data_IF_173884006209
#
_entry.id   IF_173884006209
#
_cell.length_a   1.000
_cell.length_b   1.000
_cell.length_c   1.000
_cell.angle_alpha   90.00
_cell.angle_beta   90.00
_cell.angle_gamma   90.00
#
_symmetry.space_group_name_H-M   'P 1'
#
loop_
_entity.id
_entity.type
_entity.pdbx_description
1 polymer ?
#
# COMPACT_ATOMS: atom_id res chain seq x y z
N UNK A 1 -27.79 -3.48 5.05
CA UNK A 1 -29.29 -3.35 4.57
C UNK A 1 -29.79 -4.46 3.32
N UNK A 2 -29.78 -5.48 3.70
CA UNK A 2 -31.03 -6.18 3.29
C UNK A 2 -31.70 -6.89 4.58
N UNK A 3 -32.25 -6.46 5.21
CA UNK A 3 -33.17 -6.14 5.91
C UNK A 3 -34.36 -6.99 5.43
N UNK A 4 -34.52 -8.26 4.91
CA UNK A 4 -35.98 -8.85 4.75
C UNK A 4 -36.43 -9.16 5.17
N UNK A 5 -37.23 -7.74 5.98
CA UNK A 5 -38.11 -7.90 6.53
C UNK A 5 -39.72 -8.17 5.85
N UNK A 6 -40.11 -9.31 5.41
CA UNK A 6 -41.24 -10.33 5.12
C UNK A 6 -42.25 -9.71 5.84
N UNK A 7 -42.50 -8.35 5.36
CA UNK A 7 -43.69 -8.16 6.90
C UNK A 7 -45.11 -8.78 5.85
N UNK A 8 -44.93 -8.73 4.90
CA UNK A 8 -46.53 -8.35 4.12
C UNK A 8 -46.13 -8.65 2.76
N UNK A 9 -44.96 -8.83 1.92
CA UNK A 9 -44.70 -9.25 0.68
C UNK A 9 -43.69 -10.76 0.25
N UNK A 10 -43.85 -11.74 0.40
CA UNK A 10 -43.14 -13.03 0.46
C UNK A 10 -43.50 -13.10 -0.78
N UNK A 11 -42.20 -13.63 -1.35
CA UNK A 11 -42.01 -14.01 -2.97
C UNK A 11 -42.80 -15.20 -3.24
N UNK A 12 -43.92 -15.73 -3.93
CA UNK A 12 -44.73 -16.50 -4.18
C UNK A 12 -44.45 -17.29 -5.36
N UNK A 13 -43.85 -18.51 -5.41
CA UNK A 13 -43.42 -19.13 -6.50
C UNK A 13 -42.02 -19.12 -6.38
N UNK A 14 -41.28 -20.21 -6.98
CA UNK A 14 -40.00 -20.82 -7.26
C UNK A 14 -38.87 -20.07 -8.05
N UNK A 15 -39.45 -19.06 -8.80
CA UNK A 15 -39.19 -18.03 -9.75
C UNK A 15 -38.73 -17.04 -8.78
N UNK A 16 -39.95 -16.40 -7.92
CA UNK A 16 -39.50 -15.08 -7.50
C UNK A 16 -38.58 -15.39 -6.00
N UNK A 17 -38.39 -16.38 -5.84
CA UNK A 17 -37.97 -17.13 -4.36
C UNK A 17 -35.83 -17.22 -5.25
N UNK A 18 -35.93 -17.53 -6.06
CA UNK A 18 -34.77 -17.82 -6.76
C UNK A 18 -33.90 -16.23 -6.96
N UNK A 19 -34.54 -15.39 -7.64
CA UNK A 19 -34.28 -13.82 -8.25
C UNK A 19 -34.20 -13.08 -6.27
N UNK A 20 -35.23 -13.47 -5.64
CA UNK A 20 -35.16 -12.67 -4.24
C UNK A 20 -33.51 -13.06 -3.36
N UNK A 21 -33.23 -14.70 -3.71
CA UNK A 21 -32.17 -15.23 -2.73
C UNK A 21 -30.64 -14.52 -3.85
N UNK A 22 -31.15 -14.69 -5.03
CA UNK A 22 -29.41 -14.09 -5.47
C UNK A 22 -29.40 -12.41 -5.49
N UNK A 23 -30.32 -11.45 -5.23
CA UNK A 23 -30.12 -10.28 -4.71
C UNK A 23 -30.10 -10.14 -3.86
N UNK A 24 -30.21 -10.81 -2.46
CA UNK A 24 -29.40 -10.88 -0.91
C UNK A 24 -28.05 -11.33 -0.80
N UNK A 25 -27.70 -11.96 -2.02
CA UNK A 25 -26.76 -12.75 -2.30
C UNK A 25 -25.76 -11.43 -2.68
N UNK A 26 -26.04 -10.89 -3.90
CA UNK A 26 -25.06 -9.74 -4.14
C UNK A 26 -24.86 -8.83 -4.04
N UNK A 27 -26.40 -8.03 -2.77
CA UNK A 27 -26.21 -7.02 -1.96
C UNK A 27 -25.78 -7.69 -0.60
N UNK A 28 -25.49 -8.92 0.02
CA UNK A 28 -24.41 -9.03 1.06
C UNK A 28 -23.09 -8.93 0.51
N UNK A 29 -22.61 -9.38 -1.01
CA UNK A 29 -21.29 -9.61 -1.24
C UNK A 29 -21.15 -8.33 -1.79
N UNK A 30 -21.53 -7.41 -2.39
CA UNK A 30 -21.27 -5.94 -2.54
C UNK A 30 -21.06 -5.30 -1.09
N UNK A 31 -21.85 -5.52 -0.27
CA UNK A 31 -21.68 -4.83 1.03
C UNK A 31 -20.05 -5.17 1.94
N UNK A 32 -19.77 -6.47 1.96
CA UNK A 32 -18.98 -7.50 2.17
C UNK A 32 -17.60 -6.67 1.47
N UNK A 33 -17.51 -6.20 -0.13
CA UNK A 33 -16.85 -5.82 -0.67
C UNK A 33 -16.14 -4.22 -0.48
N UNK A 34 -17.51 -3.62 -0.42
CA UNK A 34 -17.31 -2.30 0.12
C UNK A 34 -16.43 -1.53 1.44
N UNK A 35 -17.33 -2.67 2.24
CA UNK A 35 -16.63 -2.49 3.75
C UNK A 35 -15.13 -3.07 3.87
N UNK A 36 -14.51 -4.27 3.06
CA UNK A 36 -13.30 -4.71 2.95
C UNK A 36 -12.18 -3.71 1.87
N UNK A 37 -12.70 -3.22 1.04
CA UNK A 37 -12.18 -2.00 0.47
C UNK A 37 -12.05 -0.88 1.15
N UNK A 38 -12.62 -0.21 2.09
CA UNK A 38 -12.72 0.66 2.85
C UNK A 38 -11.48 0.77 3.67
N UNK A 39 -11.41 -0.24 4.51
CA UNK A 39 -10.51 -1.10 5.41
C UNK A 39 -9.04 -1.03 4.78
N UNK A 40 -9.30 -1.84 3.15
CA UNK A 40 -7.73 -1.85 2.54
C UNK A 40 -7.36 -0.73 2.16
N UNK A 41 -7.97 0.23 2.39
CA UNK A 41 -7.82 1.81 1.53
C UNK A 41 -6.96 2.57 3.04
N UNK A 42 -7.60 2.60 3.91
CA UNK A 42 -7.41 3.16 5.28
C UNK A 42 -6.63 2.65 6.17
N UNK A 43 -6.33 1.03 5.77
CA UNK A 43 -5.16 0.29 6.84
C UNK A 43 -3.48 0.20 6.27
N UNK A 44 -3.60 0.48 4.70
CA UNK A 44 -2.56 1.16 3.92
C UNK A 44 -1.64 2.03 4.77
N UNK A 45 -0.38 1.20 5.02
CA UNK A 45 0.54 2.68 6.31
C UNK A 45 1.44 3.50 5.63
N UNK A 46 0.79 4.91 5.36
CA UNK A 46 2.11 5.60 4.92
C UNK A 46 2.80 5.98 5.32
N UNK A 47 4.03 5.39 5.14
CA UNK A 47 5.36 5.71 5.86
C UNK A 47 5.61 7.29 5.64
N UNK A 48 6.29 7.94 6.44
CA UNK A 48 6.19 9.74 6.26
C UNK A 48 7.78 9.64 6.99
N UNK A 49 9.05 9.55 6.02
CA UNK A 49 10.06 9.43 6.09
C UNK A 49 10.88 10.92 5.30
N UNK A 50 11.82 11.58 6.11
CA UNK A 50 11.97 13.07 6.05
C UNK A 50 13.64 12.79 5.82
N UNK A 51 14.38 13.19 4.42
CA UNK A 51 15.77 13.01 4.27
C UNK A 51 16.10 13.90 4.32
N UNK A 52 17.65 13.91 4.72
CA UNK A 52 18.64 15.64 4.26
C UNK A 52 18.55 16.16 3.19
N UNK A 53 18.86 17.40 2.86
CA UNK A 53 18.73 17.95 1.47
C UNK A 53 20.39 17.93 0.78
N UNK A 54 20.95 17.70 1.75
CA UNK A 54 22.84 17.25 1.35
C UNK A 54 22.93 16.04 1.96
N UNK A 55 23.67 15.47 1.00
CA UNK A 55 24.26 13.83 1.54
C UNK A 55 25.73 14.63 1.86
N UNK A 56 26.61 13.51 2.82
CA UNK A 56 28.27 13.94 2.48
C UNK A 56 29.05 12.71 2.65
N UNK A 57 30.12 13.13 1.79
CA UNK A 57 31.50 12.04 1.68
C UNK A 57 32.07 12.50 3.15
N UNK A 58 32.53 11.74 4.08
CA UNK A 58 33.26 11.59 4.72
C UNK A 58 33.90 10.49 5.54
N UNK A 59 35.29 10.98 6.19
CA UNK A 59 35.95 9.25 6.47
C UNK A 59 34.69 8.80 7.73
N UNK A 60 35.20 7.51 7.21
CA UNK A 60 34.33 6.68 8.24
C UNK A 60 34.84 5.49 8.77
N UNK A 61 35.10 5.61 9.55
CA UNK A 61 36.75 4.13 9.80
C UNK A 61 37.98 4.54 9.13
N UNK A 62 38.27 3.34 8.72
CA UNK A 62 39.38 3.35 7.59
C UNK A 62 38.65 3.84 6.07
N UNK A 63 37.60 3.67 5.80
CA UNK A 63 37.06 4.43 4.53
C UNK A 63 36.51 5.73 4.23
N UNK A 64 36.36 6.17 3.22
CA UNK A 64 35.57 7.39 3.12
C UNK A 64 34.06 7.04 2.58
N UNK A 65 32.84 7.18 3.88
CA UNK A 65 32.02 6.74 3.65
C UNK A 65 30.88 7.80 2.84
N UNK A 66 29.83 7.58 2.20
CA UNK A 66 28.97 8.47 1.77
C UNK A 66 27.53 8.27 2.50
N UNK A 67 27.61 9.49 3.45
CA UNK A 67 26.39 9.30 3.99
C UNK A 67 25.66 10.47 4.05
N UNK A 68 24.07 9.88 4.95
CA UNK A 68 23.30 10.80 4.25
C UNK A 68 21.86 10.72 5.29
N UNK A 69 21.46 11.53 6.08
CA UNK A 69 20.49 11.14 7.26
C UNK A 69 19.03 10.90 6.95
N UNK A 70 18.83 9.88 7.82
CA UNK A 70 16.87 9.83 7.39
C UNK A 70 16.28 10.19 8.51
N UNK A 71 14.90 10.65 8.59
CA UNK A 71 13.99 10.12 9.90
C UNK A 71 12.80 10.25 9.56
N UNK A 72 12.08 9.56 10.74
CA UNK A 72 10.77 8.95 10.62
C UNK A 72 9.92 10.27 11.20
N UNK A 73 8.93 10.65 10.68
CA UNK A 73 7.92 12.07 11.09
C UNK A 73 7.04 11.51 12.04
N UNK A 74 6.60 10.35 12.16
CA UNK A 74 5.68 9.87 13.04
C UNK A 74 6.00 9.22 14.36
N UNK A 75 5.54 9.44 15.37
CA UNK A 75 5.75 8.94 16.52
C UNK A 75 5.30 7.04 16.44
N UNK A 76 4.94 6.69 15.77
CA UNK A 76 5.00 5.34 15.44
C UNK A 76 6.52 5.14 15.06
N UNK A 77 7.25 3.77 15.69
CA UNK A 77 8.31 3.22 15.25
C UNK A 77 8.25 2.37 14.52
N UNK A 78 8.91 2.48 13.29
CA UNK A 78 9.64 1.32 12.11
C UNK A 78 10.13 0.35 12.78
N UNK A 79 9.50 -0.89 12.30
CA UNK A 79 9.93 -2.44 12.45
C UNK A 79 10.43 -2.93 11.16
N UNK A 80 11.48 -3.52 10.89
CA UNK A 80 11.61 -4.42 10.24
C UNK A 80 12.39 -3.16 8.90
N UNK A 81 13.40 -2.59 9.40
CA UNK A 81 13.79 -0.91 8.67
C UNK A 81 14.47 -1.84 7.37
N UNK A 82 14.52 -1.77 6.45
CA UNK A 82 15.41 -2.03 5.36
C UNK A 82 15.49 -1.14 4.16
N UNK A 83 17.18 -1.29 3.71
CA UNK A 83 17.06 0.44 3.32
C UNK A 83 18.13 -0.38 2.34
N UNK A 84 17.55 0.13 1.02
CA UNK A 84 17.88 -0.01 -0.31
C UNK A 84 19.12 1.43 -1.16
N UNK A 85 20.36 1.50 -1.58
CA UNK A 85 20.36 2.67 -2.49
C UNK A 85 20.37 1.81 -4.15
N UNK A 86 20.00 2.66 -4.29
CA UNK A 86 20.34 2.87 -6.10
C UNK A 86 21.22 4.18 -6.83
N UNK A 87 22.10 4.16 -7.11
CA UNK A 87 22.86 5.13 -7.89
C UNK A 87 22.66 4.57 -9.26
N UNK A 88 22.05 5.80 -10.10
CA UNK A 88 21.61 5.53 -11.46
C UNK A 88 22.54 6.77 -12.09
N UNK A 89 23.11 6.54 -13.53
CA UNK A 89 24.24 7.34 -13.95
C UNK A 89 24.24 7.07 -14.97
N UNK A 90 23.39 8.77 -15.89
CA UNK A 90 23.67 8.57 -17.38
C UNK A 90 25.01 8.94 -17.93
N UNK A 91 25.20 8.03 -18.79
CA UNK A 91 26.67 8.13 -20.06
C UNK A 91 26.55 9.60 -20.61
N UNK A 92 27.30 10.28 -20.95
CA UNK A 92 27.15 11.43 -21.75
C UNK A 92 27.18 11.42 -23.41
N UNK A 93 27.70 9.74 -23.43
CA UNK A 93 28.06 9.42 -25.08
C UNK A 93 27.20 8.02 -25.36
N UNK A 94 26.13 7.55 -24.58
CA UNK A 94 25.28 6.64 -24.88
C UNK A 94 23.84 6.63 -24.54
N UNK A 95 23.13 5.99 -24.82
CA UNK A 95 21.54 6.11 -24.52
C UNK A 95 21.52 5.20 -23.30
N UNK A 96 22.38 4.78 -22.70
CA UNK A 96 22.25 3.31 -21.57
C UNK A 96 22.23 4.21 -20.46
N UNK A 97 21.38 3.32 -19.46
CA UNK A 97 21.72 4.04 -18.11
C UNK A 97 22.16 3.08 -17.14
N UNK A 98 23.15 3.18 -16.46
CA UNK A 98 23.79 2.22 -15.17
C UNK A 98 23.11 2.12 -14.03
N UNK A 99 22.34 1.35 -13.80
CA UNK A 99 21.95 0.77 -12.39
C UNK A 99 23.02 -0.16 -11.83
N UNK A 100 23.50 1.14 -10.47
CA UNK A 100 23.86 0.31 -9.17
C UNK A 100 23.05 0.20 -8.14
N UNK A 101 23.39 -1.14 -7.79
CA UNK A 101 22.38 -1.68 -6.55
C UNK A 101 23.33 -1.82 -5.36
N UNK A 102 23.26 -1.17 -4.05
CA UNK A 102 23.89 -1.63 -2.65
C UNK A 102 22.47 -1.88 -1.90
N UNK A 103 22.41 -2.81 -1.90
CA UNK A 103 21.62 -3.23 -0.13
C UNK A 103 22.62 -4.12 0.18
N UNK A 104 21.63 -4.88 1.71
CA UNK A 104 22.18 -5.96 1.56
C UNK A 104 21.65 -7.33 1.72
#
# INVERSE_FOLDING_TARGET
MTTLGYGRVAPVGIQASTIAAIESMLGLLAFALATGLLYGRFSSPRANIQFSQHAVVAPFHEINGFMFRLINLKHSQLIEVEVTLTLSMQKTNSETREFFYAGP
#
